data_IF_415764445970
#
_entry.id   IF_415764445970
#
_cell.length_a   1.000
_cell.length_b   1.000
_cell.length_c   1.000
_cell.angle_alpha   90.00
_cell.angle_beta   90.00
_cell.angle_gamma   90.00
#
_symmetry.space_group_name_H-M   'P 1'
#
loop_
_entity.id
_entity.type
_entity.pdbx_description
1 polymer ?
#
# COMPACT_ATOMS: atom_id res chain seq x y z
N UNK A 1 4.33 -8.25 -14.06
CA UNK A 1 2.71 -8.54 -14.02
C UNK A 1 2.08 -9.84 -14.37
N UNK A 2 1.67 -9.71 -16.16
CA UNK A 2 1.33 -10.81 -16.24
C UNK A 2 2.24 -12.07 -16.34
N UNK A 3 3.74 -12.23 -16.37
CA UNK A 3 4.25 -13.19 -16.27
C UNK A 3 4.79 -13.93 -15.10
N UNK A 4 4.07 -12.60 -14.22
CA UNK A 4 4.25 -13.01 -12.70
C UNK A 4 3.26 -14.08 -12.17
N UNK A 5 1.93 -13.39 -12.87
CA UNK A 5 0.36 -14.14 -12.60
C UNK A 5 0.81 -15.50 -12.71
N UNK A 6 1.19 -15.42 -14.22
CA UNK A 6 0.87 -17.11 -14.86
C UNK A 6 1.76 -17.89 -14.15
N UNK A 7 2.85 -17.40 -13.59
CA UNK A 7 4.15 -18.54 -13.06
C UNK A 7 3.30 -18.43 -11.52
N UNK A 8 2.76 -17.68 -10.72
CA UNK A 8 2.04 -18.09 -9.26
C UNK A 8 0.85 -18.78 -9.99
N UNK A 9 0.21 -18.69 -10.65
CA UNK A 9 -0.81 -19.73 -10.97
C UNK A 9 -0.15 -21.38 -11.05
N UNK A 10 0.53 -21.42 -12.25
CA UNK A 10 0.99 -22.47 -12.73
C UNK A 10 1.42 -23.30 -11.06
N UNK A 11 2.02 -22.36 -10.63
CA UNK A 11 2.41 -23.00 -8.63
C UNK A 11 1.76 -23.76 -8.08
N UNK A 12 0.83 -22.68 -8.06
CA UNK A 12 -0.72 -23.37 -7.16
C UNK A 12 -1.53 -24.76 -7.79
N UNK A 13 -1.50 -24.44 -9.25
CA UNK A 13 -1.68 -25.50 -10.30
C UNK A 13 -1.10 -26.66 -10.18
N UNK A 14 0.50 -26.84 -10.06
CA UNK A 14 0.94 -28.17 -9.66
C UNK A 14 0.71 -28.67 -8.28
N UNK A 15 0.52 -28.59 -7.63
CA UNK A 15 -0.26 -28.34 -6.39
C UNK A 15 -1.71 -29.06 -6.52
N UNK A 16 -2.28 -29.48 -8.02
CA UNK A 16 -3.75 -29.88 -8.10
C UNK A 16 -3.63 -30.96 -8.32
N UNK A 17 -2.80 -31.37 -8.85
CA UNK A 17 -2.60 -32.45 -10.32
C UNK A 17 -3.94 -32.24 -11.44
N UNK A 18 -4.29 -31.98 -12.35
CA UNK A 18 -4.62 -31.68 -13.60
C UNK A 18 -4.02 -31.96 -14.55
N UNK A 19 -4.99 -32.47 -15.76
CA UNK A 19 -4.39 -32.78 -17.05
C UNK A 19 -4.01 -31.35 -17.90
N UNK A 20 -2.86 -31.90 -18.94
CA UNK A 20 -2.03 -30.98 -19.83
C UNK A 20 -3.10 -29.76 -20.68
N UNK A 21 -4.30 -30.47 -20.66
CA UNK A 21 -4.87 -29.40 -21.57
C UNK A 21 -5.19 -27.82 -21.44
N UNK A 22 -5.30 -27.83 -19.88
CA UNK A 22 -5.70 -26.54 -19.02
C UNK A 22 -4.20 -25.30 -18.88
N UNK A 23 -3.53 -25.19 -19.64
CA UNK A 23 -2.62 -24.78 -19.36
C UNK A 23 -2.82 -23.03 -19.26
N UNK A 24 -2.32 -22.20 -18.39
CA UNK A 24 -2.16 -20.80 -18.13
C UNK A 24 -1.62 -20.45 -19.28
N UNK A 25 -1.78 -19.26 -19.87
CA UNK A 25 -1.81 -18.70 -20.46
C UNK A 25 -2.03 -17.05 -20.85
N UNK A 26 -0.81 -16.37 -21.55
CA UNK A 26 -0.96 -14.96 -21.72
C UNK A 26 -1.13 -14.39 -23.06
N UNK A 27 -2.11 -13.84 -22.97
CA UNK A 27 -2.57 -12.91 -24.26
C UNK A 27 -2.32 -11.32 -24.64
N UNK A 28 -1.05 -11.13 -25.36
CA UNK A 28 -1.21 -9.73 -26.14
C UNK A 28 -2.30 -8.90 -26.66
N UNK A 29 -2.98 -8.24 -26.38
CA UNK A 29 -3.67 -7.32 -26.56
C UNK A 29 -3.26 -6.23 -27.27
N UNK A 30 -3.39 -5.27 -28.28
CA UNK A 30 -3.30 -4.20 -29.28
C UNK A 30 -4.46 -3.54 -29.00
N UNK A 31 -4.21 -2.02 -29.00
CA UNK A 31 -5.63 -1.20 -29.25
C UNK A 31 -6.09 -1.12 -30.17
N UNK A 32 -5.82 -1.42 -31.20
CA UNK A 32 -6.18 -2.02 -32.72
C UNK A 32 -6.70 -3.14 -32.79
N UNK A 33 -7.01 -4.24 -31.48
CA UNK A 33 -7.42 -5.08 -31.57
C UNK A 33 -6.97 -6.74 -31.64
N UNK A 34 -5.89 -6.49 -32.03
CA UNK A 34 -5.07 -7.87 -32.57
C UNK A 34 -5.11 -8.15 -31.06
N UNK A 35 -4.95 -9.78 -31.16
CA UNK A 35 -4.79 -10.73 -29.93
C UNK A 35 -3.88 -11.86 -30.14
N UNK A 36 -2.92 -12.12 -29.51
CA UNK A 36 -2.20 -12.69 -29.93
C UNK A 36 -1.66 -13.61 -28.86
N UNK A 37 -1.38 -14.58 -28.71
CA UNK A 37 -0.40 -15.93 -27.76
C UNK A 37 0.60 -15.46 -27.52
N UNK A 38 0.95 -15.14 -26.03
CA UNK A 38 2.98 -14.65 -26.03
C UNK A 38 3.01 -16.00 -25.16
N UNK A 39 4.18 -16.94 -24.95
CA UNK A 39 4.85 -18.04 -24.21
C UNK A 39 6.11 -16.61 -23.49
N UNK A 40 6.47 -16.36 -24.04
CA UNK A 40 7.72 -15.10 -22.87
C UNK A 40 7.10 -13.60 -23.95
N UNK A 41 7.30 -12.70 -22.73
CA UNK A 41 7.53 -11.42 -22.75
C UNK A 41 8.92 -10.99 -23.12
N UNK A 42 9.23 -11.38 -23.99
CA UNK A 42 11.17 -11.39 -24.61
C UNK A 42 10.75 -10.34 -25.02
N UNK A 43 10.67 -8.59 -24.66
CA UNK A 43 11.58 -7.68 -25.05
C UNK A 43 11.67 -7.19 -26.58
N UNK A 44 10.79 -7.22 -27.07
CA UNK A 44 10.88 -6.08 -28.75
C UNK A 44 9.65 -5.62 -28.84
N UNK A 45 8.86 -5.39 -27.62
CA UNK A 45 7.76 -3.21 -27.88
C UNK A 45 8.58 -2.87 -26.58
N UNK A 46 9.29 -1.66 -26.84
CA UNK A 46 8.96 -0.33 -26.49
C UNK A 46 7.81 0.10 -26.47
N UNK A 47 6.60 -0.28 -25.67
CA UNK A 47 5.62 -0.61 -25.87
C UNK A 47 5.01 1.23 -25.51
N UNK A 48 4.24 1.64 -27.00
CA UNK A 48 4.05 3.05 -26.24
C UNK A 48 3.25 3.16 -25.15
N UNK A 49 3.02 3.67 -24.11
CA UNK A 49 2.34 3.58 -23.40
C UNK A 49 1.01 3.70 -23.11
N UNK A 50 0.02 2.99 -22.93
CA UNK A 50 -1.20 2.84 -22.87
C UNK A 50 -1.66 2.17 -24.53
N UNK A 51 -0.92 1.46 -25.20
CA UNK A 51 -1.25 1.13 -26.36
C UNK A 51 -1.53 -0.68 -26.03
N UNK A 52 -1.10 -1.27 -24.99
CA UNK A 52 -0.59 -2.69 -24.86
C UNK A 52 -1.26 -3.36 -23.78
N UNK A 53 -2.56 -3.68 -23.33
CA UNK A 53 -2.98 -4.75 -22.48
C UNK A 53 -2.62 -6.37 -22.61
N UNK A 54 -2.03 -6.92 -21.39
CA UNK A 54 -1.55 -8.40 -21.88
C UNK A 54 -2.75 -9.05 -20.42
N UNK A 55 -3.35 -10.03 -21.09
CA UNK A 55 -4.34 -10.68 -20.62
C UNK A 55 -3.99 -12.40 -20.24
N UNK A 56 -4.12 -12.08 -18.94
CA UNK A 56 -3.83 -14.06 -18.20
C UNK A 56 -5.22 -14.71 -18.13
N UNK A 57 -5.15 -15.61 -19.28
CA UNK A 57 -6.25 -16.57 -19.44
C UNK A 57 -5.78 -17.93 -18.35
N UNK A 58 -6.66 -18.24 -17.51
CA UNK A 58 -6.26 -19.47 -16.57
C UNK A 58 -7.84 -19.98 -16.63
N UNK A 59 -7.63 -21.73 -16.47
CA UNK A 59 -8.84 -22.58 -15.38
C UNK A 59 -9.98 -22.06 -14.78
N UNK A 60 -10.74 -22.08 -14.64
CA UNK A 60 -12.17 -21.70 -14.03
C UNK A 60 -11.58 -22.03 -12.61
N UNK A 61 -11.16 -23.19 -12.09
CA UNK A 61 -10.99 -23.68 -11.09
C UNK A 61 -9.66 -22.83 -9.93
N UNK A 62 -8.57 -22.00 -10.77
CA UNK A 62 -7.67 -21.54 -10.43
C UNK A 62 -8.04 -19.46 -10.13
N UNK A 63 -9.53 -19.52 -10.35
CA UNK A 63 -10.13 -18.15 -10.04
C UNK A 63 -9.72 -17.11 -9.16
N UNK A 64 -9.80 -18.01 -7.93
CA UNK A 64 -9.95 -17.75 -6.54
C UNK A 64 -8.55 -17.04 -6.12
N UNK A 65 -7.25 -18.13 -6.87
CA UNK A 65 -5.85 -17.76 -7.20
C UNK A 65 -5.49 -16.51 -7.78
N UNK A 66 -6.17 -16.90 -8.74
CA UNK A 66 -6.05 -15.37 -9.97
C UNK A 66 -6.52 -14.18 -9.36
N UNK A 67 -7.68 -14.06 -8.13
CA UNK A 67 -8.19 -12.51 -7.67
C UNK A 67 -6.96 -12.76 -6.75
N UNK A 68 -6.73 -13.59 -5.68
CA UNK A 68 -5.65 -12.77 -4.67
C UNK A 68 -4.56 -12.42 -5.34
N UNK A 69 -3.91 -13.28 -6.07
CA UNK A 69 -2.56 -12.66 -7.09
C UNK A 69 -2.83 -10.74 -6.89
N UNK A 70 -4.15 -10.50 -8.20
CA UNK A 70 -4.08 -9.24 -8.36
C UNK A 70 -4.38 -8.42 -6.99
N UNK A 71 -5.62 -8.84 -6.17
CA UNK A 71 -5.53 -8.11 -5.02
C UNK A 71 -4.00 -7.66 -4.67
N UNK A 72 -3.63 -8.76 -3.92
CA UNK A 72 -2.48 -8.43 -3.32
C UNK A 72 -1.02 -7.89 -3.88
N UNK A 73 -1.08 -8.08 -4.92
CA UNK A 73 0.32 -7.28 -5.91
C UNK A 73 -0.01 -5.92 -5.98
N UNK A 74 -1.36 -5.89 -6.17
CA UNK A 74 -2.22 -4.19 -6.32
C UNK A 74 -1.36 -4.23 -8.21
N UNK A 75 -1.07 -5.14 -8.92
CA UNK A 75 -1.10 -4.86 -9.80
C UNK A 75 -1.77 -5.06 -10.50
N UNK A 76 -2.41 -4.49 -12.16
CA UNK A 76 -3.21 -4.56 -13.23
C UNK A 76 -3.51 -3.08 -13.37
N UNK A 77 -4.31 -3.00 -14.37
CA UNK A 77 -4.66 -1.22 -15.01
C UNK A 77 -5.75 -0.63 -14.06
N UNK A 78 -5.29 0.28 -13.96
CA UNK A 78 -6.04 1.55 -13.41
C UNK A 78 -7.48 1.81 -14.05
N UNK A 79 -8.58 2.28 -13.25
CA UNK A 79 -9.69 2.77 -13.97
C UNK A 79 -9.66 3.62 -14.87
N UNK A 80 -8.31 4.57 -14.70
CA UNK A 80 -8.34 5.56 -16.07
C UNK A 80 -7.71 4.51 -17.27
N UNK A 81 -6.67 4.15 -16.73
CA UNK A 81 -6.13 3.55 -17.97
C UNK A 81 -7.53 2.37 -18.73
N UNK A 82 -8.52 1.76 -18.03
CA UNK A 82 -9.06 0.72 -18.49
C UNK A 82 -10.21 1.68 -19.39
N UNK A 83 -10.53 3.12 -18.71
CA UNK A 83 -11.99 4.08 -19.45
C UNK A 83 -10.85 4.39 -20.50
N UNK A 84 -9.52 4.67 -20.57
CA UNK A 84 -9.20 5.19 -22.01
C UNK A 84 -8.98 4.02 -23.03
N UNK A 85 -8.53 2.61 -22.65
CA UNK A 85 -8.79 1.66 -23.59
C UNK A 85 -10.38 1.70 -24.16
N UNK A 86 -11.41 1.54 -23.02
CA UNK A 86 -12.67 1.52 -23.46
C UNK A 86 -13.53 2.83 -24.23
N UNK A 87 -12.33 3.81 -24.70
CA UNK A 87 -12.87 5.07 -25.83
C UNK A 87 -11.62 5.00 -26.82
N UNK A 88 -10.91 3.89 -27.10
CA UNK A 88 -10.32 3.94 -28.25
C UNK A 88 -10.26 2.43 -29.09
N UNK A 89 -10.57 1.37 -27.97
CA UNK A 89 -10.24 0.27 -28.57
C UNK A 89 -11.99 0.43 -29.01
N UNK A 90 -12.08 0.27 -30.51
CA UNK A 90 -13.49 0.06 -31.10
C UNK A 90 -13.87 -0.82 -31.07
N UNK A 91 -13.30 -2.21 -30.54
CA UNK A 91 -13.64 -3.84 -30.34
C UNK A 91 -14.70 -4.12 -28.73
N UNK A 92 -14.18 -3.14 -28.06
CA UNK A 92 -14.67 -2.77 -26.98
C UNK A 92 -16.04 -1.90 -26.70
N UNK A 93 -16.55 -0.80 -27.93
CA UNK A 93 -17.52 -0.68 -28.04
C UNK A 93 -18.70 -1.25 -28.51
N UNK A 94 -19.89 -1.08 -27.54
CA UNK A 94 -20.90 -2.31 -27.97
C UNK A 94 -21.74 -1.88 -29.43
N UNK A 95 -21.27 -2.20 -30.07
CA UNK A 95 -22.13 -2.96 -31.39
C UNK A 95 -20.87 -3.08 -32.13
N UNK A 96 -19.61 -3.17 -32.34
CA UNK A 96 -18.82 -3.70 -32.95
C UNK A 96 -18.48 -5.39 -32.69
N UNK A 97 -19.04 -6.12 -33.61
CA UNK A 97 -19.16 -7.24 -33.29
C UNK A 97 -17.99 -7.88 -33.64
N UNK A 98 -16.95 -8.62 -32.85
CA UNK A 98 -16.08 -9.68 -33.10
C UNK A 98 -15.66 -10.27 -34.33
N UNK A 99 -15.58 -9.69 -35.81
CA UNK A 99 -15.75 -10.50 -36.66
C UNK A 99 -14.75 -11.19 -36.83
N UNK A 100 -14.07 -12.57 -36.96
CA UNK A 100 -12.94 -13.19 -37.16
C UNK A 100 -12.94 -13.23 -38.77
N UNK A 101 -11.78 -12.39 -39.13
CA UNK A 101 -11.53 -12.30 -39.88
C UNK A 101 -12.02 -11.74 -41.47
N UNK A 102 -12.19 -10.38 -41.64
CA UNK A 102 -11.95 -9.45 -42.56
C UNK A 102 -11.12 -8.63 -42.74
N UNK A 103 -10.36 -8.10 -43.73
CA UNK A 103 -10.12 -7.05 -44.15
C UNK A 103 -10.62 -5.99 -44.55
N UNK A 104 -11.15 -4.99 -43.80
CA UNK A 104 -11.69 -3.88 -44.80
C UNK A 104 -11.38 -2.40 -44.30
N UNK A 105 -10.62 -1.59 -45.35
CA UNK A 105 -9.91 -0.49 -44.96
C UNK A 105 -10.32 0.48 -44.54
N UNK A 106 -9.46 1.52 -43.94
CA UNK A 106 -9.24 2.83 -43.36
C UNK A 106 -9.99 3.92 -45.01
N UNK A 107 -11.17 4.45 -44.01
CA UNK A 107 -10.79 5.81 -44.77
C UNK A 107 -11.40 7.00 -43.19
N UNK A 108 -11.23 8.04 -42.80
CA UNK A 108 -11.41 9.50 -42.47
C UNK A 108 -12.71 9.24 -41.85
N UNK A 109 -12.18 9.70 -40.20
CA UNK A 109 -12.96 10.75 -39.17
C UNK A 109 -11.98 11.15 -38.34
N UNK A 110 -10.81 11.82 -38.24
CA UNK A 110 -10.14 12.44 -37.59
C UNK A 110 -10.50 13.73 -36.96
N UNK A 111 -10.39 13.92 -35.53
CA UNK A 111 -10.44 15.07 -34.45
C UNK A 111 -11.82 14.74 -33.34
N UNK A 112 -11.56 14.07 -32.61
CA UNK A 112 -10.20 14.53 -31.65
C UNK A 112 -9.98 13.30 -30.64
N UNK A 113 -8.77 12.82 -30.42
CA UNK A 113 -8.00 11.97 -29.82
C UNK A 113 -7.15 13.11 -28.85
N UNK A 114 -7.52 13.41 -27.56
CA UNK A 114 -6.25 13.56 -26.85
C UNK A 114 -5.07 12.30 -26.52
N UNK A 115 -4.41 12.67 -27.59
CA UNK A 115 -3.56 11.81 -26.79
C UNK A 115 -2.38 11.66 -25.65
N UNK A 116 -2.55 10.61 -25.52
CA UNK A 116 -1.70 10.36 -24.18
C UNK A 116 -0.95 11.58 -23.82
N UNK A 117 -0.64 12.35 -22.59
CA UNK A 117 0.15 13.47 -21.74
C UNK A 117 1.23 12.88 -21.56
N UNK A 118 2.17 11.94 -22.41
CA UNK A 118 3.50 11.36 -22.09
C UNK A 118 4.41 12.74 -21.88
N UNK A 119 4.53 13.72 -22.57
CA UNK A 119 5.48 14.99 -22.01
C UNK A 119 5.19 15.43 -20.53
N UNK A 120 4.26 15.99 -20.42
CA UNK A 120 3.33 16.39 -19.50
C UNK A 120 3.43 15.41 -17.90
N UNK A 121 3.06 13.99 -18.38
CA UNK A 121 3.47 12.37 -17.70
C UNK A 121 5.13 12.35 -17.09
N UNK A 122 5.76 13.05 -17.91
CA UNK A 122 7.73 12.77 -17.61
C UNK A 122 8.07 14.10 -16.55
N UNK A 123 7.29 15.23 -17.16
CA UNK A 123 7.58 15.86 -15.71
C UNK A 123 6.96 15.62 -14.80
N UNK A 124 5.92 15.28 -14.61
CA UNK A 124 5.14 15.26 -13.35
C UNK A 124 5.73 13.73 -12.50
N UNK A 125 6.25 12.93 -13.44
CA UNK A 125 7.10 11.76 -12.82
C UNK A 125 8.33 12.29 -12.17
N UNK A 126 9.49 13.23 -12.73
CA UNK A 126 9.90 13.87 -12.27
C UNK A 126 10.16 15.01 -11.30
N UNK A 127 8.71 15.55 -11.05
CA UNK A 127 8.22 16.06 -10.32
C UNK A 127 8.22 15.42 -8.66
N UNK A 128 7.59 14.46 -8.97
CA UNK A 128 7.11 13.32 -7.74
C UNK A 128 8.15 13.23 -6.91
N UNK A 129 9.42 12.43 -8.01
CA UNK A 129 10.55 11.48 -7.57
C UNK A 129 11.08 12.98 -6.56
N UNK A 130 11.19 14.31 -7.00
CA UNK A 130 11.75 15.43 -6.51
C UNK A 130 11.03 15.93 -5.36
N UNK A 131 10.00 16.00 -5.19
CA UNK A 131 9.22 16.15 -3.87
C UNK A 131 9.32 14.85 -2.64
N UNK A 132 9.02 13.79 -3.19
CA UNK A 132 9.57 12.50 -2.73
C UNK A 132 11.06 12.58 -1.67
N UNK A 133 12.16 12.82 -2.74
CA UNK A 133 13.27 12.91 -2.07
C UNK A 133 13.58 14.25 -1.28
N UNK A 134 12.79 15.01 -1.57
CA UNK A 134 12.87 16.48 -1.08
C UNK A 134 11.96 15.55 0.70
N UNK A 135 10.98 15.22 1.12
CA UNK A 135 10.59 14.93 1.89
C UNK A 135 11.19 13.95 2.90
N UNK A 136 11.80 12.71 2.43
CA UNK A 136 12.57 11.98 2.90
C UNK A 136 13.89 12.08 3.33
N UNK A 137 14.67 13.57 2.61
CA UNK A 137 16.07 13.98 2.82
C UNK A 137 16.02 14.99 4.37
N UNK A 138 16.68 14.45 5.37
CA UNK A 138 17.07 15.48 6.87
C UNK A 138 18.72 15.31 6.68
N UNK A 139 19.29 16.48 6.29
CA UNK A 139 20.90 16.77 6.52
C UNK A 139 21.27 16.21 8.11
N UNK A 140 22.28 15.24 8.24
CA UNK A 140 23.25 14.83 6.96
C UNK A 140 22.55 13.74 5.38
N UNK A 141 21.28 13.37 5.95
CA UNK A 141 20.95 11.88 5.09
C UNK A 141 20.07 12.62 3.99
N UNK A 142 20.53 12.90 2.84
CA UNK A 142 19.56 13.72 1.82
C UNK A 142 19.59 12.20 0.75
N UNK A 143 18.29 11.93 0.57
CA UNK A 143 17.28 11.34 -0.34
C UNK A 143 18.18 11.65 -2.42
N UNK A 144 18.56 11.22 -3.19
CA UNK A 144 18.46 11.39 -3.88
C UNK A 144 17.24 11.08 -5.13
N UNK A 145 16.96 11.72 -5.85
CA UNK A 145 16.06 11.56 -6.40
C UNK A 145 16.09 10.30 -7.50
N UNK A 146 17.74 9.64 -7.59
CA UNK A 146 18.01 8.00 -8.19
C UNK A 146 16.97 6.90 -7.31
N UNK A 147 17.07 7.38 -5.91
CA UNK A 147 16.61 6.74 -5.19
C UNK A 147 14.79 6.15 -4.54
N UNK A 148 14.07 7.24 -5.45
CA UNK A 148 12.75 7.51 -5.77
C UNK A 148 12.48 6.17 -6.68
N UNK A 149 11.50 5.78 -5.93
CA UNK A 149 10.87 4.20 -7.35
C UNK A 149 9.17 4.64 -7.18
N UNK A 150 8.52 4.95 -8.32
CA UNK A 150 6.99 5.36 -8.45
C UNK A 150 6.23 4.01 -8.89
N UNK A 151 5.11 3.45 -8.77
CA UNK A 151 4.28 2.34 -8.66
C UNK A 151 3.11 2.62 -8.78
N UNK A 152 2.26 2.50 -9.92
CA UNK A 152 0.46 2.14 -10.15
C UNK A 152 -0.09 2.03 -8.27
N UNK A 153 0.83 1.70 -7.26
CA UNK A 153 -0.26 1.41 -6.12
C UNK A 153 0.88 0.79 -5.04
N UNK A 154 0.13 1.56 -4.05
CA UNK A 154 1.22 0.92 -2.82
C UNK A 154 1.60 -0.49 -2.66
N UNK A 155 0.42 -1.92 -2.79
CA UNK A 155 1.19 -2.75 -2.67
C UNK A 155 2.03 -3.29 -3.89
N UNK A 156 1.76 -2.65 -5.14
CA UNK A 156 2.74 -3.14 -5.91
C UNK A 156 4.29 -2.47 -5.96
N UNK A 157 4.69 -1.28 -4.77
CA UNK A 157 5.61 -0.70 -4.29
C UNK A 157 5.99 -1.74 -3.50
N UNK A 158 5.27 -2.15 -2.45
CA UNK A 158 5.69 -3.17 -1.27
C UNK A 158 5.94 -4.35 -2.32
N UNK A 159 5.21 -5.27 -3.26
CA UNK A 159 5.28 -6.70 -4.22
C UNK A 159 6.59 -6.21 -4.95
N UNK A 160 7.56 -5.11 -5.74
CA UNK A 160 8.76 -4.90 -5.99
C UNK A 160 9.40 -4.62 -5.35
N UNK A 161 9.21 -3.79 -4.28
CA UNK A 161 10.08 -4.02 -3.16
C UNK A 161 10.97 -5.09 -2.96
N UNK A 162 9.43 -6.35 -2.42
CA UNK A 162 10.05 -8.06 -1.85
C UNK A 162 10.55 -8.76 -2.99
N UNK A 163 10.12 -8.48 -4.42
CA UNK A 163 11.25 -9.18 -5.20
C UNK A 163 12.82 -8.69 -5.77
N UNK A 164 12.99 -6.99 -5.12
CA UNK A 164 14.04 -6.61 -5.26
C UNK A 164 15.36 -6.81 -4.33
N UNK A 165 14.49 -7.44 -3.15
CA UNK A 165 15.25 -7.39 -1.76
C UNK A 165 15.60 -8.77 -2.26
N UNK A 166 14.56 -9.57 -2.58
CA UNK A 166 14.48 -11.59 -3.23
C UNK A 166 16.10 -11.63 -3.78
N UNK A 167 15.95 -10.26 -5.17
CA UNK A 167 17.11 -10.62 -6.13
C UNK A 167 18.94 -10.53 -5.64
N UNK A 168 18.77 -10.15 -3.89
CA UNK A 168 20.01 -9.56 -3.41
C UNK A 168 20.44 -11.16 -2.17
N UNK A 169 19.71 -11.90 -2.28
CA UNK A 169 20.02 -12.71 -1.68
C UNK A 169 21.04 -14.23 -2.49
N UNK A 170 21.81 -14.77 -1.58
CA UNK A 170 23.02 -15.15 -2.05
C UNK A 170 22.55 -16.98 -2.04
N UNK A 171 21.34 -17.51 -1.37
CA UNK A 171 20.77 -18.36 -0.96
C UNK A 171 20.28 -18.96 -2.90
N UNK A 172 20.73 -20.18 -3.70
CA UNK A 172 20.08 -20.61 -4.11
C UNK A 172 19.02 -21.74 -3.93
N UNK A 173 17.52 -20.79 -4.42
CA UNK A 173 16.38 -21.58 -4.23
C UNK A 173 15.32 -21.08 -2.87
N UNK A 174 14.44 -20.87 -3.18
CA UNK A 174 13.05 -21.53 -2.04
C UNK A 174 13.17 -20.15 -0.56
N UNK A 175 14.13 -20.65 -0.03
CA UNK A 175 13.84 -19.97 1.35
C UNK A 175 14.49 -18.41 2.05
N UNK A 176 13.35 -18.35 1.22
CA UNK A 176 13.23 -16.37 1.22
C UNK A 176 12.99 -16.52 3.01
N UNK A 177 13.20 -15.59 4.08
CA UNK A 177 12.81 -15.74 5.24
C UNK A 177 12.50 -14.25 5.67
N UNK A 178 11.38 -13.91 6.26
CA UNK A 178 10.61 -12.53 6.29
C UNK A 178 10.38 -12.70 7.82
N UNK A 179 10.89 -11.80 8.48
CA UNK A 179 10.19 -11.37 9.68
C UNK A 179 8.98 -10.41 8.95
N UNK A 180 7.95 -10.62 10.08
CA UNK A 180 6.64 -9.65 9.94
C UNK A 180 6.94 -8.96 11.56
N UNK A 181 6.67 -7.69 11.57
CA UNK A 181 7.08 -7.26 13.06
C UNK A 181 5.72 -6.15 12.87
N UNK A 182 4.44 -6.48 13.55
CA UNK A 182 3.37 -5.92 13.65
C UNK A 182 2.37 -6.91 13.03
N UNK A 183 0.95 -6.17 13.22
CA UNK A 183 -0.29 -6.43 12.44
C UNK A 183 -0.16 -5.65 11.26
N UNK A 184 0.46 -5.87 10.34
CA UNK A 184 0.78 -5.15 8.91
C UNK A 184 -0.46 -5.12 8.05
N UNK A 185 -0.81 -4.27 7.41
CA UNK A 185 -1.77 -4.22 6.14
C UNK A 185 -1.99 -5.65 5.51
N UNK A 186 -2.93 -5.84 5.59
CA UNK A 186 -3.71 -7.26 5.25
C UNK A 186 -2.35 -7.83 4.14
N UNK A 187 -3.13 -6.82 2.82
CA UNK A 187 -2.13 -7.19 1.66
C UNK A 187 -0.77 -7.62 1.74
N UNK A 188 -0.14 -6.70 2.52
CA UNK A 188 1.16 -7.16 2.88
C UNK A 188 2.13 -8.35 3.11
N UNK A 189 1.52 -9.13 4.35
CA UNK A 189 1.26 -10.15 4.43
C UNK A 189 0.92 -11.00 3.71
N UNK A 190 0.06 -10.73 3.09
CA UNK A 190 -1.00 -11.92 1.87
C UNK A 190 0.61 -12.14 0.58
N UNK A 191 0.66 -10.97 0.46
CA UNK A 191 1.52 -10.98 -1.06
C UNK A 191 3.02 -11.55 -0.42
N UNK A 192 3.71 -11.19 0.58
CA UNK A 192 4.73 -12.03 0.78
C UNK A 192 4.71 -13.66 1.24
N UNK A 193 3.47 -13.68 1.77
CA UNK A 193 3.34 -15.18 2.23
C UNK A 193 3.05 -16.06 1.21
N UNK A 194 1.87 -15.59 0.52
CA UNK A 194 0.78 -16.49 -0.14
C UNK A 194 1.38 -16.21 -2.16
N UNK A 195 1.40 -15.00 -2.45
CA UNK A 195 1.90 -14.85 -3.50
C UNK A 195 3.41 -15.30 -3.84
N UNK A 196 4.46 -14.73 -3.22
CA UNK A 196 6.08 -14.66 -3.48
C UNK A 196 6.35 -15.82 -3.18
N UNK A 197 5.52 -16.68 -1.90
CA UNK A 197 5.93 -17.72 -1.23
C UNK A 197 7.41 -17.71 -0.27
N UNK A 198 7.04 -16.56 0.94
CA UNK A 198 7.99 -16.45 1.55
C UNK A 198 7.67 -16.96 2.72
N UNK A 199 9.02 -17.77 3.42
CA UNK A 199 8.81 -18.25 4.73
C UNK A 199 8.79 -16.65 6.27
N UNK A 200 7.36 -16.51 5.68
CA UNK A 200 6.84 -14.97 7.14
C UNK A 200 6.87 -15.69 8.61
N UNK A 201 7.81 -15.09 9.50
CA UNK A 201 7.77 -15.52 10.81
C UNK A 201 6.86 -13.90 11.31
N UNK A 202 5.69 -14.36 11.97
CA UNK A 202 4.83 -12.65 12.86
C UNK A 202 5.54 -12.33 14.17
N UNK A 203 5.66 -11.76 14.36
CA UNK A 203 5.78 -10.90 15.82
C UNK A 203 4.66 -10.00 15.58
N UNK A 204 3.55 -10.53 15.91
CA UNK A 204 2.08 -9.46 15.20
C UNK A 204 1.51 -8.41 16.59
N UNK A 205 2.40 -8.76 17.83
CA UNK A 205 1.86 -7.95 18.56
C UNK A 205 2.37 -6.28 18.65
N UNK A 206 3.93 -6.29 17.89
CA UNK A 206 4.94 -5.14 18.08
C UNK A 206 5.12 -4.74 19.19
N UNK A 207 5.31 -5.49 20.51
CA UNK A 207 5.78 -5.41 21.76
C UNK A 207 6.89 -5.09 21.96
N UNK A 208 7.29 -4.97 23.25
CA UNK A 208 8.80 -5.41 23.68
C UNK A 208 8.97 -6.73 23.56
N UNK A 209 7.71 -7.54 23.85
CA UNK A 209 8.17 -9.18 23.81
C UNK A 209 8.38 -9.62 22.74
N UNK A 210 7.94 -8.95 21.79
CA UNK A 210 7.73 -9.54 20.10
C UNK A 210 9.56 -9.00 19.57
N UNK A 211 10.45 -7.93 19.97
CA UNK A 211 11.19 -7.50 19.97
C UNK A 211 12.17 -8.68 20.54
N UNK A 212 12.20 -8.70 21.77
CA UNK A 212 12.73 -10.17 22.98
C UNK A 212 12.43 -11.62 22.34
N UNK A 213 11.30 -11.18 21.56
CA UNK A 213 11.66 -13.01 20.83
C UNK A 213 11.89 -12.96 19.23
N UNK A 214 11.87 -11.92 18.79
CA UNK A 214 13.06 -11.48 17.59
C UNK A 214 14.58 -12.19 17.75
N UNK A 215 14.99 -11.43 18.65
CA UNK A 215 16.47 -11.15 19.84
C UNK A 215 16.45 -13.09 19.17
N UNK A 216 16.05 -13.15 20.20
CA UNK A 216 15.99 -14.75 20.36
C UNK A 216 16.37 -15.34 19.64
N UNK A 217 15.63 -15.12 18.77
CA UNK A 217 15.58 -16.36 17.28
C UNK A 217 16.87 -16.04 16.59
N UNK A 218 17.49 -15.05 16.47
CA UNK A 218 18.50 -14.10 15.90
C UNK A 218 19.95 -14.35 16.62
N UNK A 219 19.73 -14.85 17.95
CA UNK A 219 20.48 -15.59 18.69
C UNK A 219 20.80 -17.00 18.54
N UNK A 220 20.24 -17.70 18.29
CA UNK A 220 19.52 -19.29 18.35
C UNK A 220 19.82 -19.30 16.49
N UNK A 221 20.00 -18.93 16.19
CA UNK A 221 20.86 -18.86 14.46
C UNK A 221 20.05 -18.68 13.59
N UNK A 222 18.43 -18.53 14.08
CA UNK A 222 17.76 -18.15 12.71
C UNK A 222 17.83 -17.05 11.63
N UNK A 223 18.22 -17.35 10.68
CA UNK A 223 18.27 -16.24 9.71
C UNK A 223 17.05 -15.47 8.97
N UNK A 224 16.96 -14.47 9.22
CA UNK A 224 16.28 -13.63 8.31
C UNK A 224 16.36 -12.79 7.02
N UNK A 225 16.21 -12.58 5.90
CA UNK A 225 16.38 -11.82 5.28
C UNK A 225 16.39 -10.55 5.31
N UNK A 226 14.81 -10.56 5.29
CA UNK A 226 14.11 -8.93 5.21
C UNK A 226 13.45 -8.81 6.63
N UNK A 227 12.63 -7.62 7.09
CA UNK A 227 11.29 -7.65 8.39
C UNK A 227 11.03 -6.35 7.54
N UNK A 228 9.70 -6.46 7.64
CA UNK A 228 8.74 -5.94 7.47
C UNK A 228 8.21 -5.00 8.19
N UNK A 229 7.85 -3.76 8.57
CA UNK A 229 6.29 -3.07 9.24
C UNK A 229 6.22 -2.03 9.05
N UNK A 230 5.36 -1.76 9.63
CA UNK A 230 4.45 -0.32 9.84
C UNK A 230 4.72 0.69 10.83
N UNK A 231 4.80 2.21 10.47
CA UNK A 231 5.15 2.52 11.82
C UNK A 231 4.27 4.34 11.55
N UNK A 232 3.27 4.59 12.29
CA UNK A 232 2.94 3.73 12.85
C UNK A 232 1.88 2.67 12.42
N UNK A 233 2.07 1.58 13.56
CA UNK A 233 1.01 0.29 13.50
C UNK A 233 -0.63 0.51 13.14
N UNK A 234 -0.99 -0.01 11.89
CA UNK A 234 -2.56 0.39 11.85
C UNK A 234 -3.33 -0.99 11.96
N UNK A 235 -4.21 -1.51 12.72
CA UNK A 235 -5.30 0.17 13.35
C UNK A 235 -4.71 0.49 14.70
N UNK A 236 -3.92 -0.13 15.35
CA UNK A 236 -3.95 -0.01 16.67
C UNK A 236 -2.54 1.38 17.03
N UNK A 237 -2.08 1.65 15.80
CA UNK A 237 -1.11 2.62 16.34
C UNK A 237 -0.30 3.03 17.08
N UNK A 238 0.48 1.58 17.27
CA UNK A 238 1.41 1.38 18.33
C UNK A 238 3.31 1.76 17.70
N UNK A 239 3.89 2.50 17.65
CA UNK A 239 5.55 2.40 17.57
C UNK A 239 6.12 1.18 18.25
N UNK A 240 6.83 1.10 17.42
CA UNK A 240 8.16 -0.37 17.90
C UNK A 240 9.18 0.44 17.98
N UNK A 241 10.42 0.12 18.98
CA UNK A 241 11.99 0.64 18.86
C UNK A 241 12.59 0.53 17.32
N UNK A 242 12.44 1.23 16.92
CA UNK A 242 13.31 1.11 15.27
C UNK A 242 14.83 1.30 15.56
N UNK A 243 15.08 1.76 16.69
CA UNK A 243 16.65 1.95 16.90
C UNK A 243 17.47 0.85 17.41
N UNK A 244 16.46 -0.33 18.05
CA UNK A 244 16.76 -1.69 18.66
C UNK A 244 16.61 -2.40 17.34
N UNK A 245 15.59 -2.20 16.57
CA UNK A 245 15.27 -2.69 15.08
C UNK A 245 17.13 -2.47 14.20
N UNK A 246 17.15 -1.50 13.58
CA UNK A 246 18.40 -1.28 13.26
C UNK A 246 19.83 -1.91 13.90
N UNK A 247 19.97 -2.09 15.16
CA UNK A 247 20.93 -2.19 15.69
C UNK A 247 21.18 -3.71 15.60
N UNK A 248 19.76 -4.87 15.41
CA UNK A 248 19.77 -6.05 15.18
C UNK A 248 19.96 -6.55 13.77
N UNK A 249 19.21 -5.56 13.23
CA UNK A 249 19.58 -5.42 11.21
C UNK A 249 21.00 -5.70 11.23
N UNK A 250 21.31 -4.04 11.64
CA UNK A 250 23.21 -4.59 11.73
C UNK A 250 23.49 -5.71 12.22
N UNK A 251 23.61 -6.16 12.79
CA UNK A 251 24.16 -7.54 13.91
C UNK A 251 24.17 -8.60 13.01
N UNK A 252 22.85 -8.57 12.61
CA UNK A 252 22.69 -10.17 12.02
C UNK A 252 22.10 -10.08 10.52
N UNK A 253 22.32 -9.02 9.71
CA UNK A 253 22.54 -8.82 8.11
C UNK A 253 21.30 -8.81 7.35
N UNK A 254 20.40 -8.75 8.71
CA UNK A 254 18.92 -8.54 7.48
C UNK A 254 18.27 -7.34 6.85
N UNK A 255 17.68 -7.19 6.07
CA UNK A 255 17.16 -5.32 5.55
C UNK A 255 15.68 -5.57 6.26
N UNK A 256 15.82 -4.06 6.59
CA UNK A 256 14.45 -3.59 7.16
C UNK A 256 13.49 -2.80 5.92
N UNK A 257 12.73 -2.99 6.04
CA UNK A 257 11.36 -2.56 5.25
C UNK A 257 10.25 -1.54 5.97
N UNK A 258 9.99 -0.61 6.12
CA UNK A 258 9.42 -0.08 6.57
C UNK A 258 7.90 0.52 5.84
N UNK A 259 6.85 0.61 6.12
CA UNK A 259 5.46 1.26 5.78
C UNK A 259 5.44 2.55 6.37
N UNK A 260 5.39 3.52 5.71
CA UNK A 260 5.21 4.77 6.72
C UNK A 260 3.99 5.39 6.29
N UNK A 261 2.78 4.95 5.06
CA UNK A 261 2.13 5.31 5.00
C UNK A 261 0.85 6.16 6.11
N UNK A 262 0.77 5.59 6.92
CA UNK A 262 0.05 6.32 7.92
C UNK A 262 1.05 7.47 8.84
N UNK A 263 1.97 7.08 8.99
CA UNK A 263 2.78 8.12 10.23
C UNK A 263 3.39 9.52 9.04
N UNK A 264 3.42 9.05 7.52
CA UNK A 264 4.18 10.29 7.07
C UNK A 264 5.25 10.82 6.96
N UNK A 265 5.99 11.42 5.73
CA UNK A 265 7.14 11.70 5.97
C UNK A 265 7.28 13.31 6.40
N UNK A 266 6.20 13.83 6.21
CA UNK A 266 6.06 15.01 7.21
C UNK A 266 5.72 15.14 8.67
N UNK A 267 5.17 13.88 9.39
CA UNK A 267 5.16 14.01 10.64
C UNK A 267 6.81 13.26 11.26
N UNK A 268 7.48 12.46 10.42
CA UNK A 268 8.09 11.28 10.67
C UNK A 268 9.62 11.44 10.07
N UNK A 269 10.83 10.96 10.44
CA UNK A 269 11.70 10.75 9.54
C UNK A 269 12.68 9.88 10.09
N UNK A 270 11.90 8.43 9.23
CA UNK A 270 12.06 7.50 9.43
C UNK A 270 13.26 6.63 8.33
N UNK A 271 13.67 7.43 7.07
CA UNK A 271 14.90 6.88 6.37
C UNK A 271 15.87 6.60 6.81
N UNK A 272 16.62 7.48 7.93
CA UNK A 272 17.91 6.83 8.17
C UNK A 272 17.62 6.08 9.37
N UNK A 273 16.55 4.83 9.42
CA UNK A 273 16.96 3.59 10.52
C UNK A 273 16.11 3.03 9.79
N UNK A 274 16.21 2.50 8.48
CA UNK A 274 15.80 1.63 7.50
C UNK A 274 16.55 1.20 6.01
N UNK A 275 16.20 0.41 5.12
CA UNK A 275 16.64 0.35 4.45
C UNK A 275 15.86 0.32 3.13
N UNK A 276 14.56 0.41 3.21
CA UNK A 276 13.48 0.72 2.35
C UNK A 276 12.20 1.11 3.05
N UNK A 277 11.47 2.59 1.96
CA UNK A 277 10.89 2.98 3.06
C UNK A 277 9.79 2.74 1.83
N UNK A 278 8.14 2.33 2.18
CA UNK A 278 7.32 2.42 1.23
C UNK A 278 5.92 2.91 1.69
N UNK A 279 5.83 3.81 0.55
CA UNK A 279 4.61 4.63 1.10
C UNK A 279 3.73 4.40 0.12
N UNK A 280 2.04 4.03 0.53
CA UNK A 280 0.83 4.62 -0.66
C UNK A 280 1.09 5.86 -0.78
N UNK A 281 1.15 6.16 -2.07
CA UNK A 281 0.63 7.68 -2.56
C UNK A 281 -0.72 7.72 -2.89
N UNK A 282 -1.49 6.40 -2.95
CA UNK A 282 -2.96 6.63 -2.87
C UNK A 282 -3.72 7.69 -1.55
N UNK A 283 -3.18 7.59 -0.40
CA UNK A 283 -3.25 7.97 0.64
C UNK A 283 -3.47 8.97 0.65
N UNK A 284 -2.92 9.74 1.80
CA UNK A 284 -2.52 11.33 2.60
C UNK A 284 -1.95 11.89 1.05
N UNK A 285 -0.50 11.24 1.01
CA UNK A 285 -0.41 12.13 0.16
C UNK A 285 -1.26 12.37 -1.53
N UNK A 286 -1.64 11.77 -2.30
CA UNK A 286 -3.19 12.37 -3.10
C UNK A 286 -4.44 12.96 -2.49
N UNK A 287 -4.69 12.65 -1.12
CA UNK A 287 -6.05 12.85 -0.47
C UNK A 287 -7.50 12.93 -1.18
N UNK A 288 -7.39 13.03 -2.46
CA UNK A 288 -7.94 12.80 -3.76
C UNK A 288 -9.15 11.88 -4.11
N UNK A 289 -8.99 11.29 -3.61
CA UNK A 289 -9.54 9.43 -3.87
C UNK A 289 -10.04 9.41 -4.95
N UNK A 290 -8.66 9.85 -6.42
CA UNK A 290 -9.04 9.85 -7.91
C UNK A 290 -7.82 9.25 -8.28
N UNK A 291 -7.28 8.74 -7.39
CA UNK A 291 -5.93 7.91 -8.17
C UNK A 291 -5.18 7.24 -7.19
N UNK A 292 -4.85 6.35 -7.62
CA UNK A 292 -3.80 5.42 -6.88
C UNK A 292 -2.22 5.59 -7.19
N UNK A 293 -1.32 4.99 -6.21
CA UNK A 293 0.08 5.24 -6.46
C UNK A 293 0.85 4.97 -5.21
N UNK A 294 1.65 4.54 -5.57
CA UNK A 294 3.01 4.16 -4.53
C UNK A 294 4.68 4.61 -4.72
N UNK A 295 5.40 4.87 -3.70
CA UNK A 295 6.90 5.01 -3.62
C UNK A 295 7.55 3.74 -2.84
N UNK A 296 8.73 3.37 -2.91
CA UNK A 296 9.72 2.81 -2.87
C UNK A 296 10.73 3.90 -2.64
N UNK A 297 11.21 4.28 -1.18
CA UNK A 297 12.56 4.80 -1.52
C UNK A 297 13.35 4.36 -0.89
N UNK A 298 15.27 4.39 -1.48
CA UNK A 298 16.14 4.05 -0.56
C UNK A 298 17.06 4.63 0.04
N UNK A 299 17.18 4.18 1.58
CA UNK A 299 18.25 5.05 2.66
C UNK A 299 19.30 5.04 1.86
N UNK A 300 19.86 6.02 2.03
CA UNK A 300 21.46 6.67 1.58
C UNK A 300 22.23 6.05 2.79
N UNK A 301 21.76 6.28 3.98
CA UNK A 301 22.40 5.78 4.99
C UNK A 301 22.37 3.85 5.00
N UNK A 302 21.79 3.38 4.59
CA UNK A 302 21.75 2.00 4.53
C UNK A 302 23.17 1.47 3.75
N UNK A 303 23.25 0.41 4.74
CA UNK A 303 25.25 -0.47 4.25
C UNK A 303 24.84 -1.19 2.95
N UNK A 304 23.70 -1.21 2.58
CA UNK A 304 23.28 -2.14 1.60
C UNK A 304 22.61 -1.28 0.22
N UNK A 305 22.93 0.30 0.01
CA UNK A 305 22.48 1.46 -0.80
C UNK A 305 22.55 1.09 -2.11
N UNK A 306 23.86 0.62 -2.32
CA UNK A 306 24.12 0.55 -3.87
C UNK A 306 23.79 -0.54 -4.45
N UNK A 307 23.88 -1.69 -3.48
CA UNK A 307 23.36 -3.16 -4.10
C UNK A 307 21.81 -2.97 -3.60
N UNK A 308 20.73 -2.76 -3.34
CA UNK A 308 19.69 -1.61 -3.39
C UNK A 308 19.54 -1.55 -4.70
N UNK A 309 20.42 -0.12 -5.41
CA UNK A 309 19.22 0.86 -6.48
C UNK A 309 20.23 -0.22 -7.26
N UNK A 310 20.96 -1.22 -7.58
CA UNK A 310 21.43 -2.06 -8.40
C UNK A 310 19.48 -3.00 -8.62
N UNK A 311 19.78 -3.80 -7.58
CA UNK A 311 18.04 -4.42 -7.37
C UNK A 311 17.42 -3.66 -8.26
N UNK A 312 16.98 -2.74 -7.51
CA UNK A 312 15.16 -2.29 -7.76
C UNK A 312 16.01 -1.60 -9.47
N UNK A 313 16.81 -0.58 -9.79
CA UNK A 313 17.11 -0.61 -10.81
C UNK A 313 16.77 -1.41 -12.20
N UNK A 314 17.21 -2.83 -11.94
CA UNK A 314 17.47 -4.13 -12.78
C UNK A 314 15.84 -4.21 -12.83
N UNK A 315 14.73 -4.11 -11.64
CA UNK A 315 13.65 -5.05 -11.62
C UNK A 315 12.48 -3.91 -11.86
N UNK A 316 12.69 -2.46 -11.90
CA UNK A 316 11.98 -1.66 -12.47
C UNK A 316 11.66 -1.31 -13.83
N UNK A 317 10.17 -1.60 -13.69
CA UNK A 317 9.33 -1.31 -15.00
C UNK A 317 8.35 -0.14 -14.78
N UNK A 318 8.62 1.20 -15.31
CA UNK A 318 7.91 1.98 -15.59
C UNK A 318 6.48 1.24 -16.11
N UNK A 319 5.42 1.52 -15.37
CA UNK A 319 4.17 0.67 -15.32
C UNK A 319 2.72 2.24 -15.01
N UNK A 320 3.34 2.96 -14.46
CA UNK A 320 2.62 3.91 -14.14
C UNK A 320 1.67 4.70 -15.36
N UNK A 321 0.23 4.59 -15.25
CA UNK A 321 -0.35 5.54 -16.52
C UNK A 321 -0.30 6.52 -16.58
N UNK A 322 0.85 7.49 -17.56
CA UNK A 322 0.35 8.31 -17.79
C UNK A 322 -0.52 9.52 -16.86
N UNK A 323 -1.48 9.43 -17.94
CA UNK A 323 -2.52 10.41 -17.50
C UNK A 323 -2.29 10.41 -15.25
N UNK A 324 -2.74 9.06 -14.64
CA UNK A 324 -2.64 8.95 -13.79
C UNK A 324 -1.44 9.55 -12.27
N UNK A 325 -0.16 9.43 -13.32
CA UNK A 325 1.03 10.29 -12.76
C UNK A 325 1.02 11.93 -12.31
N UNK A 326 0.04 12.36 -13.86
CA UNK A 326 -0.15 13.57 -13.51
C UNK A 326 -1.00 14.13 -13.07
N UNK A 327 -2.46 13.53 -12.19
CA UNK A 327 -3.01 13.73 -11.44
C UNK A 327 -2.39 13.62 -9.86
N UNK A 328 -1.51 12.53 -9.91
CA UNK A 328 -0.79 12.29 -8.63
C UNK A 328 0.21 13.54 -8.25
N UNK A 329 0.77 14.04 -9.36
CA UNK A 329 1.91 14.88 -9.19
C UNK A 329 0.80 16.30 -8.85
N UNK A 330 -0.54 16.34 -9.68
CA UNK A 330 -1.06 17.70 -9.13
C UNK A 330 -1.86 17.30 -7.78
N UNK A 331 -2.52 16.60 -7.20
CA UNK A 331 -3.04 16.30 -6.18
C UNK A 331 -1.82 16.51 -4.76
N UNK A 332 -0.79 16.35 -5.20
CA UNK A 332 0.51 16.02 -3.91
C UNK A 332 1.13 17.54 -3.52
N UNK A 333 0.63 18.64 -4.52
CA UNK A 333 1.12 19.65 -4.88
C UNK A 333 1.25 20.54 -2.63
N UNK A 334 0.13 20.32 -2.05
CA UNK A 334 -0.28 20.51 -0.94
C UNK A 334 -0.44 19.54 0.21
N UNK A 335 0.21 18.16 -0.19
CA UNK A 335 0.95 16.80 0.95
C UNK A 335 1.02 17.64 2.00
N UNK A 336 1.64 18.31 2.49
CA UNK A 336 2.36 19.05 3.66
C UNK A 336 1.72 19.76 4.61
N UNK A 337 0.66 20.68 3.96
CA UNK A 337 -0.49 21.50 4.59
C UNK A 337 -1.37 20.72 5.59
N UNK A 338 -2.22 19.65 3.94
CA UNK A 338 -2.80 18.63 4.63
C UNK A 338 -3.17 17.80 5.77
N UNK A 339 -1.67 16.99 5.37
CA UNK A 339 -1.19 16.14 6.86
C UNK A 339 -1.04 17.00 8.00
N UNK A 340 -0.59 18.09 7.78
CA UNK A 340 -0.55 19.07 9.07
C UNK A 340 -2.23 19.21 10.21
N UNK A 341 -2.63 20.02 9.07
CA UNK A 341 -4.15 20.26 9.39
C UNK A 341 -5.34 19.24 9.91
N UNK A 342 -5.05 17.79 8.97
CA UNK A 342 -5.86 16.68 9.53
C UNK A 342 -5.50 15.84 10.69
N UNK A 343 -3.92 16.14 10.75
CA UNK A 343 -3.32 15.55 12.39
C UNK A 343 -3.91 16.55 13.69
N UNK A 344 -3.49 17.79 13.51
CA UNK A 344 -4.46 18.69 14.44
C UNK A 344 -5.74 18.79 14.39
N UNK A 345 -6.63 18.15 13.08
CA UNK A 345 -8.22 17.63 13.78
C UNK A 345 -8.19 16.40 14.48
N UNK A 346 -7.17 15.77 13.93
CA UNK A 346 -7.42 14.02 14.86
C UNK A 346 -7.24 14.11 16.42
N UNK A 347 -6.06 15.40 16.97
CA UNK A 347 -5.34 15.42 17.67
C UNK A 347 -6.73 16.19 18.98
N UNK A 348 -7.26 17.06 18.41
CA UNK A 348 -8.67 17.74 18.67
C UNK A 348 -10.20 16.43 18.88
N UNK A 349 -9.65 16.06 18.13
CA UNK A 349 -11.28 14.98 18.84
C UNK A 349 -10.76 13.77 19.50
N UNK A 350 -9.86 13.38 19.51
CA UNK A 350 -9.01 12.47 20.44
C UNK A 350 -9.06 12.69 21.66
N UNK A 351 -8.82 13.90 22.09
CA UNK A 351 -8.99 14.84 23.60
C UNK A 351 -10.27 14.94 23.47
N UNK A 352 -11.29 14.96 22.77
CA UNK A 352 -13.12 14.67 22.91
C UNK A 352 -13.10 13.12 23.49
N UNK A 353 -13.05 12.39 22.62
CA UNK A 353 -12.93 10.89 22.87
C UNK A 353 -12.70 10.63 23.52
N UNK A 354 -11.73 10.45 24.70
CA UNK A 354 -10.83 10.07 25.16
C UNK A 354 -11.38 10.68 26.81
N UNK A 355 -11.81 11.47 26.71
CA UNK A 355 -12.82 12.33 27.54
C UNK A 355 -14.05 11.38 28.44
N UNK A 356 -14.69 10.62 26.77
CA UNK A 356 -16.57 10.31 26.60
C UNK A 356 -16.54 9.08 27.58
N UNK A 357 -17.62 8.97 28.08
CA UNK A 357 -17.91 7.68 29.39
C UNK A 357 -17.87 6.25 28.05
N UNK A 358 -18.69 6.21 27.38
CA UNK A 358 -18.85 5.35 25.92
C UNK A 358 -17.59 4.37 25.18
N UNK A 359 -16.72 5.19 25.38
CA UNK A 359 -15.32 5.30 24.92
C UNK A 359 -14.50 4.46 25.78
N UNK A 360 -13.93 3.35 25.95
CA UNK A 360 -12.77 2.42 26.66
C UNK A 360 -11.65 3.06 26.08
N UNK A 361 -11.00 3.09 25.45
CA UNK A 361 -9.88 3.62 24.72
C UNK A 361 -9.98 4.49 23.17
N UNK A 362 -8.86 5.37 23.08
CA UNK A 362 -8.47 5.71 21.86
C UNK A 362 -7.20 5.36 21.80
N UNK A 363 -6.95 4.68 20.41
CA UNK A 363 -5.73 4.24 19.90
C UNK A 363 -4.87 5.36 18.89
N UNK A 364 -4.06 6.01 19.60
CA UNK A 364 -3.92 7.49 18.84
C UNK A 364 -2.05 7.45 19.54
N UNK A 365 -1.04 8.01 18.48
CA UNK A 365 0.13 7.93 18.89
C UNK A 365 0.33 8.82 20.44
N UNK A 366 -0.30 9.76 20.56
CA UNK A 366 0.02 10.58 21.23
C UNK A 366 -0.97 10.42 22.40
N UNK A 367 -0.41 10.14 23.75
CA UNK A 367 -0.44 9.08 24.82
C UNK A 367 -0.89 7.90 24.61
N UNK A 368 -0.46 7.20 23.86
CA UNK A 368 0.30 5.76 24.02
C UNK A 368 1.01 5.66 24.46
N UNK A 369 1.00 4.07 25.21
CA UNK A 369 2.23 3.27 25.42
C UNK A 369 3.52 3.41 25.19
N UNK A 370 3.68 3.28 23.83
CA UNK A 370 4.31 3.73 23.07
C UNK A 370 5.22 5.25 22.27
N UNK A 371 4.12 5.99 23.01
CA UNK A 371 4.56 7.46 22.38
C UNK A 371 5.84 8.03 22.63
N UNK A 372 6.68 7.79 23.43
CA UNK A 372 8.02 7.78 23.70
C UNK A 372 8.98 6.97 22.70
N UNK A 373 8.66 6.03 21.97
CA UNK A 373 9.16 5.71 20.30
C UNK A 373 8.34 6.21 19.06
N UNK A 374 7.62 7.00 19.09
CA UNK A 374 7.24 7.93 18.29
C UNK A 374 7.81 9.10 18.20
N UNK A 375 7.66 9.82 19.38
CA UNK A 375 8.51 10.97 19.82
C UNK A 375 10.07 11.05 18.93
N UNK A 376 10.90 10.02 19.63
CA UNK A 376 12.12 9.67 18.59
C UNK A 376 12.22 10.12 17.30
N UNK A 377 11.63 10.04 16.67
CA UNK A 377 11.47 10.05 15.08
C UNK A 377 10.63 11.33 14.40
N UNK A 378 9.86 11.85 15.07
CA UNK A 378 9.07 12.79 15.05
C UNK A 378 9.64 14.02 14.61
N UNK A 379 10.09 14.68 13.37
CA UNK A 379 10.16 16.03 12.97
C UNK A 379 9.67 17.04 13.94
N UNK A 380 10.75 17.94 13.80
CA UNK A 380 10.74 19.37 14.47
C UNK A 380 9.11 19.99 13.56
N UNK A 381 8.07 20.52 14.48
CA UNK A 381 7.21 20.85 13.58
C UNK A 381 5.72 19.44 12.99
N UNK A 382 6.42 18.32 13.46
CA UNK A 382 5.58 17.32 12.77
C UNK A 382 4.37 17.07 13.60
N UNK A 383 3.47 16.24 13.62
CA UNK A 383 2.47 16.34 14.61
C UNK A 383 2.18 14.41 15.21
N UNK A 384 0.95 14.06 15.20
CA UNK A 384 0.76 12.59 15.19
C UNK A 384 0.42 12.13 14.87
N UNK A 385 -0.18 12.13 13.48
CA UNK A 385 -1.14 11.69 12.07
C UNK A 385 -2.51 11.95 12.37
N UNK A 386 -3.04 11.51 11.51
CA UNK A 386 -4.25 11.35 11.18
C UNK A 386 -5.31 10.68 11.27
N UNK A 387 -5.15 9.32 11.88
CA UNK A 387 -5.52 8.11 11.54
C UNK A 387 -6.20 7.90 13.03
N UNK A 388 -6.71 7.61 13.66
CA UNK A 388 -7.55 6.64 15.27
C UNK A 388 -7.94 5.76 15.17
N UNK A 389 -8.13 5.02 16.32
CA UNK A 389 -8.86 3.60 16.44
C UNK A 389 -9.76 4.23 17.66
N UNK A 390 -10.81 3.30 17.73
CA UNK A 390 -11.68 3.67 18.99
C UNK A 390 -12.22 2.00 19.58
N UNK A 391 -11.91 1.78 20.62
CA UNK A 391 -12.55 0.64 21.65
C UNK A 391 -13.92 1.38 22.43
N UNK A 392 -14.98 1.02 22.26
CA UNK A 392 -15.93 1.26 23.16
C UNK A 392 -16.15 0.55 24.13
N UNK A 393 -17.06 1.13 25.04
CA UNK A 393 -17.12 0.11 26.29
C UNK A 393 -18.21 -0.91 26.45
N UNK A 394 -18.93 -0.94 25.34
CA UNK A 394 -19.77 -1.94 25.03
C UNK A 394 -19.76 -2.09 23.23
N UNK A 395 -20.29 -2.80 22.52
CA UNK A 395 -20.59 -3.10 21.19
C UNK A 395 -21.90 -2.08 20.29
N UNK A 396 -22.56 -1.98 21.50
CA UNK A 396 -23.58 -1.25 21.15
C UNK A 396 -23.24 -0.29 20.99
N UNK A 397 -22.54 0.60 21.62
CA UNK A 397 -22.50 2.00 21.48
C UNK A 397 -21.60 2.11 20.44
N UNK A 398 -20.51 1.29 20.26
CA UNK A 398 -19.91 1.33 18.90
C UNK A 398 -20.78 1.61 17.77
N UNK A 399 -21.57 0.46 17.74
CA UNK A 399 -22.83 0.60 16.60
C UNK A 399 -23.41 1.68 16.77
N UNK A 400 -23.66 2.06 17.73
CA UNK A 400 -24.41 3.48 17.43
C UNK A 400 -23.36 4.81 17.23
N UNK A 401 -22.31 4.85 18.00
CA UNK A 401 -20.90 5.81 17.37
C UNK A 401 -21.13 6.23 15.94
N UNK A 402 -20.71 4.31 15.16
CA UNK A 402 -20.44 4.20 13.69
C UNK A 402 -21.69 4.98 13.19
N UNK A 403 -23.03 4.73 13.31
CA UNK A 403 -24.14 5.05 12.33
C UNK A 403 -24.65 5.99 12.68
N UNK A 404 -24.29 6.73 14.18
CA UNK A 404 -24.28 8.71 13.81
C UNK A 404 -23.50 9.44 13.59
N UNK A 405 -22.18 9.05 13.65
CA UNK A 405 -21.01 9.38 12.80
C UNK A 405 -21.10 10.26 11.68
N UNK A 406 -22.17 11.40 11.10
CA UNK A 406 -22.46 11.04 9.70
C UNK A 406 -20.70 12.34 9.03
N UNK A 407 -20.63 11.12 8.40
CA UNK A 407 -18.84 11.33 7.34
C UNK A 407 -19.46 10.22 7.05
N UNK A 408 -18.45 10.12 5.37
CA UNK A 408 -18.34 9.40 4.72
C UNK A 408 -17.88 7.59 5.20
N UNK A 409 -18.13 6.79 4.72
CA UNK A 409 -18.59 5.55 5.45
C UNK A 409 -17.29 4.63 3.83
N UNK A 410 -16.34 3.92 4.63
CA UNK A 410 -15.46 3.12 3.62
C UNK A 410 -13.93 2.74 4.29
N UNK A 411 -13.57 1.65 3.57
CA UNK A 411 -12.54 0.91 3.89
C UNK A 411 -10.98 1.49 3.86
N UNK A 412 -10.77 2.92 3.11
CA UNK A 412 -9.61 3.50 2.59
C UNK A 412 -9.62 4.56 4.08
N UNK A 413 -8.18 5.66 3.82
CA UNK A 413 -8.00 6.30 4.94
C UNK A 413 -7.01 7.43 3.76
N UNK A 414 -6.33 8.68 4.47
CA UNK A 414 -5.96 9.70 4.34
C UNK A 414 -6.71 10.26 3.16
N UNK A 415 -7.61 11.17 3.32
CA UNK A 415 -8.56 11.44 2.44
C UNK A 415 -8.30 12.82 2.56
N UNK A 416 -8.89 13.31 1.78
CA UNK A 416 -9.07 15.22 2.47
C UNK A 416 -10.55 15.54 3.26
N UNK A 417 -11.58 14.46 3.05
CA UNK A 417 -12.44 14.61 3.68
C UNK A 417 -12.35 13.65 4.87
N UNK A 418 -12.84 13.36 5.77
CA UNK A 418 -13.06 12.37 7.19
C UNK A 418 -13.61 11.16 6.74
N UNK A 419 -13.19 9.67 7.14
CA UNK A 419 -13.47 8.50 6.60
C UNK A 419 -13.81 7.80 8.49
N UNK A 420 -15.07 7.01 8.37
CA UNK A 420 -15.06 6.39 9.14
C UNK A 420 -15.47 4.54 8.96
N UNK A 421 -14.82 3.53 9.66
CA UNK A 421 -15.12 1.91 9.11
C UNK A 421 -15.20 1.46 10.71
N UNK A 422 -15.95 0.14 10.31
CA UNK A 422 -15.93 -0.74 11.60
C UNK A 422 -14.65 -1.30 11.00
N UNK A 423 -13.56 -1.38 11.40
CA UNK A 423 -12.24 -1.74 10.46
C UNK A 423 -12.11 -3.23 10.60
N UNK A 424 -12.51 -3.90 11.46
CA UNK A 424 -11.84 -5.05 12.03
C UNK A 424 -13.24 -6.01 11.58
N UNK A 425 -14.68 -5.75 11.47
CA UNK A 425 -15.86 -6.27 10.39
C UNK A 425 -14.98 -6.27 8.78
N UNK A 426 -14.69 -4.88 8.06
CA UNK A 426 -14.08 -4.95 7.22
C UNK A 426 -13.19 -5.66 6.50
N UNK A 427 -12.48 -5.39 7.42
CA UNK A 427 -10.64 -6.10 7.08
C UNK A 427 -10.32 -7.14 7.47
N UNK A 428 -11.42 -8.28 8.41
CA UNK A 428 -10.57 -9.42 9.14
C UNK A 428 -12.32 -10.00 9.18
N UNK A 429 -13.13 -9.85 8.93
CA UNK A 429 -14.40 -10.66 9.32
C UNK A 429 -14.49 -12.37 9.05
N UNK A 430 -13.68 -12.61 8.13
CA UNK A 430 -13.43 -14.34 8.51
C UNK A 430 -12.06 -14.74 9.24
N UNK A 431 -11.84 -13.77 9.79
CA UNK A 431 -10.55 -13.95 11.13
C UNK A 431 -10.84 -12.96 11.85
N UNK A 432 -12.09 -12.93 12.58
CA UNK A 432 -12.48 -12.61 13.69
C UNK A 432 -11.47 -12.46 14.93
N UNK A 433 -11.54 -14.05 15.41
CA UNK A 433 -10.68 -14.76 16.26
C UNK A 433 -9.54 -14.77 16.38
N UNK A 434 -8.69 -14.77 15.09
CA UNK A 434 -7.43 -14.85 14.96
C UNK A 434 -6.96 -13.14 14.77
N UNK A 435 -7.57 -11.82 14.32
CA UNK A 435 -7.30 -10.44 15.01
C UNK A 435 -7.25 -10.18 16.29
N UNK A 436 -8.11 -10.99 17.40
CA UNK A 436 -8.51 -10.77 18.32
C UNK A 436 -7.23 -10.93 19.12
N UNK A 437 -6.04 -12.71 18.50
CA UNK A 437 -4.93 -12.64 19.38
C UNK A 437 -4.40 -11.16 19.50
N UNK A 438 -4.50 -10.23 18.32
CA UNK A 438 -3.31 -9.21 18.29
C UNK A 438 -3.76 -8.47 18.88
N UNK A 439 -5.21 -8.24 19.55
CA UNK A 439 -5.76 -7.33 20.53
C UNK A 439 -6.42 -6.10 18.94
N UNK A 440 -6.67 -6.95 17.78
CA UNK A 440 -7.94 -5.98 17.20
C UNK A 440 -8.87 -6.66 17.22
N UNK A 441 -9.90 -6.56 18.21
CA UNK A 441 -11.03 -6.58 18.25
C UNK A 441 -12.54 -6.06 17.51
N UNK A 442 -13.68 -6.96 17.00
CA UNK A 442 -14.81 -7.13 16.29
C UNK A 442 -15.28 -5.63 16.23
N UNK A 443 -15.54 -4.80 17.07
CA UNK A 443 -16.38 -3.38 16.81
C UNK A 443 -15.60 -2.47 16.91
N UNK A 444 -13.83 -2.65 16.90
CA UNK A 444 -13.08 -1.32 16.57
C UNK A 444 -13.42 -0.26 15.29
N UNK A 445 -14.33 0.31 16.10
CA UNK A 445 -14.45 1.82 14.92
C UNK A 445 -13.11 2.53 14.35
N UNK A 446 -12.68 2.74 13.09
CA UNK A 446 -11.54 3.43 13.04
C UNK A 446 -12.15 4.90 12.17
N UNK A 447 -11.39 5.81 12.37
CA UNK A 447 -11.70 7.06 11.74
C UNK A 447 -9.96 7.70 11.21
N UNK A 448 -10.44 7.90 9.52
CA UNK A 448 -9.04 8.91 9.46
C UNK A 448 -9.82 10.40 9.38
N UNK A 449 -8.90 11.41 9.70
CA UNK A 449 -9.49 12.07 9.59
C UNK A 449 -9.06 13.16 8.62
N UNK A 450 -9.97 13.99 8.53
CA UNK A 450 -9.95 15.00 6.86
C UNK A 450 -9.52 16.24 7.35
N UNK A 451 -9.71 17.00 6.63
CA UNK A 451 -8.94 18.66 6.34
C UNK A 451 -10.41 19.39 6.61
N UNK A 452 -11.88 18.91 6.69
CA UNK A 452 -12.50 20.06 7.10
C UNK A 452 -12.15 21.05 8.53
N UNK A 453 -13.44 21.81 8.78
CA UNK A 453 -13.08 22.90 9.46
C UNK A 453 -13.75 22.16 10.98
N UNK A 454 -12.97 22.41 11.70
CA UNK A 454 -12.24 21.48 13.33
C UNK A 454 -13.89 21.79 14.19
N UNK A 455 -14.38 22.97 14.17
CA UNK A 455 -15.71 22.63 14.27
C UNK A 455 -17.12 22.20 14.45
N UNK A 456 -17.02 22.15 12.85
CA UNK A 456 -17.97 21.00 11.95
C UNK A 456 -17.14 19.98 12.38
N UNK A 457 -16.35 19.27 12.39
CA UNK A 457 -15.95 17.86 12.76
C UNK A 457 -16.08 17.60 14.63
N UNK A 458 -15.93 18.61 15.08
CA UNK A 458 -16.65 18.80 16.81
C UNK A 458 -17.68 18.08 17.13
N UNK A 459 -18.47 19.14 16.21
CA UNK A 459 -19.96 18.68 16.31
C UNK A 459 -20.87 17.72 15.83
N UNK A 460 -19.87 16.98 14.47
CA UNK A 460 -20.56 15.59 14.65
C UNK A 460 -19.95 14.57 15.23
N UNK A 461 -19.08 14.28 15.48
CA UNK A 461 -18.21 13.34 16.97
C UNK A 461 -18.86 13.50 17.88
N UNK A 462 -19.62 14.93 18.19
CA UNK A 462 -20.35 14.86 19.83
C UNK A 462 -21.67 14.57 19.24
N UNK A 463 -22.22 14.48 18.27
CA UNK A 463 -23.99 13.50 17.75
C UNK A 463 -23.66 12.45 17.91
N UNK A 464 -22.25 11.83 17.60
CA UNK A 464 -22.37 10.52 17.60
C UNK A 464 -21.81 9.78 18.73
N UNK A 465 -20.93 10.31 19.81
CA UNK A 465 -21.17 10.52 21.30
C UNK A 465 -21.99 10.21 22.07
N UNK A 466 -23.06 11.07 21.84
CA UNK A 466 -24.29 11.08 22.71
C UNK A 466 -25.39 9.51 22.34
N UNK A 467 -25.61 9.64 20.94
CA UNK A 467 -25.97 8.21 20.31
C UNK A 467 -25.15 7.03 20.97
N UNK A 468 -23.78 7.09 21.13
CA UNK A 468 -23.00 5.72 22.10
C UNK A 468 -23.40 6.17 23.66
N UNK A 469 -23.91 7.09 24.08
CA UNK A 469 -23.83 6.87 25.69
C UNK A 469 -25.25 6.29 25.18
N UNK A 470 -25.74 6.46 24.97
CA UNK A 470 -27.54 5.84 25.00
C UNK A 470 -27.54 4.31 25.44
N UNK A 471 -26.24 3.73 24.80
CA UNK A 471 -25.67 2.24 24.97
C UNK A 471 -25.07 1.88 26.00
N UNK A 472 -24.58 3.06 26.88
CA UNK A 472 -23.30 2.83 28.19
C UNK A 472 -23.91 2.26 29.49
#
# INVERSE_FOLDING_TARGET
MAEDCRRYLEREDGRRCLEKEDAVAIIHVSLDGRATPTDSVTATCSPIPGQHVFVVVYPEQLGSEARAFWQHTGFGISSRFAAFWLSKASFLQRGGGVTAGVTAGVTDGVTAVTELPLQEARRATLSLRQRIAGLYSTAPNNVAVGDVYLYPTGMSAVAHTALALRSLGTRASGDYRVAVFGFLYVDTFKVLSKVHGFHCVLYGHASSSDMDALEKDLESGVHYDALYTEFPGNPLLGSLDLHRLDALSKRHGFLVVVDDTIGTSVNLNLAPLCHVVCTSLTKMFSGACNVMGGSAVLSPRSSHHEKLRSAFSDAHLDTYFPPDVVVMDRNSADFTSRVLSASQNAERLVERLRGHRAVETVFYPKGSPTQHLYDRYKRAGGEYGYLLSIRFVKPAAAIAFHDALDVAKGPSLGTNFTLCCPYTLLAHYSELEWAAKYGVFEHLVRISVGIEESGALERIVERALAAAEEHC
#
